data_IF_993795846518
#
_entry.id   IF_993795846518
#
_cell.length_a   1.000
_cell.length_b   1.000
_cell.length_c   1.000
_cell.angle_alpha   90.00
_cell.angle_beta   90.00
_cell.angle_gamma   90.00
#
_symmetry.space_group_name_H-M   'P 1'
#
loop_
_entity.id
_entity.type
_entity.pdbx_description
1 polymer ?
#
# COMPACT_ATOMS: atom_id res chain seq x y z
N UNK A 1 -29.86 -0.43 7.54
CA UNK A 1 -29.48 -0.98 8.43
C UNK A 1 -27.60 -0.86 8.75
N UNK A 2 -26.80 -0.30 9.52
CA UNK A 2 -25.31 0.14 9.26
C UNK A 2 -24.63 -1.56 9.59
N UNK A 3 -24.35 -2.27 8.73
CA UNK A 3 -23.71 -3.35 8.85
C UNK A 3 -22.24 -2.92 9.61
N UNK A 4 -22.33 -3.62 11.21
CA UNK A 4 -21.42 -3.10 11.85
C UNK A 4 -20.02 -4.14 11.05
N UNK A 5 -18.85 -3.15 10.95
CA UNK A 5 -17.54 -3.61 10.68
C UNK A 5 -16.75 -4.34 11.76
N UNK A 6 -16.49 -5.38 10.91
CA UNK A 6 -15.25 -6.39 11.96
C UNK A 6 -14.29 -5.77 12.56
N UNK A 7 -14.20 -5.79 14.09
CA UNK A 7 -13.33 -5.45 15.12
C UNK A 7 -12.25 -6.79 15.07
N UNK A 8 -11.34 -6.12 14.98
CA UNK A 8 -9.82 -7.25 15.03
C UNK A 8 -8.98 -6.49 16.18
N UNK A 9 -8.19 -7.46 17.55
CA UNK A 9 -7.23 -7.23 17.90
C UNK A 9 -6.22 -6.89 17.79
N UNK A 10 -5.29 -6.41 18.72
CA UNK A 10 -4.28 -5.89 18.33
C UNK A 10 -3.14 -6.62 18.01
N UNK A 11 -2.81 -8.40 17.92
CA UNK A 11 -2.31 -9.13 17.73
C UNK A 11 -2.45 -9.02 15.82
N UNK A 12 -4.06 -9.04 15.92
CA UNK A 12 -4.60 -9.40 14.40
C UNK A 12 -4.34 -8.09 13.43
N UNK A 13 -4.41 -7.07 14.25
CA UNK A 13 -3.52 -5.63 13.42
C UNK A 13 -1.97 -5.42 13.20
N UNK A 14 -1.34 -6.28 14.22
CA UNK A 14 0.08 -6.25 13.95
C UNK A 14 0.65 -7.54 12.60
N UNK A 15 0.09 -8.38 12.65
CA UNK A 15 0.30 -9.51 11.97
C UNK A 15 -0.22 -9.21 10.46
N UNK A 16 -1.22 -8.16 10.35
CA UNK A 16 -2.14 -7.55 9.00
C UNK A 16 -0.65 -6.22 8.83
N UNK A 17 -0.31 -5.43 9.66
CA UNK A 17 0.89 -4.30 9.25
C UNK A 17 2.07 -5.50 9.07
N UNK A 18 2.21 -6.21 9.58
CA UNK A 18 3.65 -7.19 9.10
C UNK A 18 3.30 -7.82 7.69
N UNK A 19 2.07 -8.13 7.19
CA UNK A 19 1.66 -8.80 6.00
C UNK A 19 2.01 -7.80 4.99
N UNK A 20 1.12 -6.13 5.25
CA UNK A 20 1.55 -5.17 4.37
C UNK A 20 3.13 -4.72 4.07
N UNK A 21 3.53 -4.77 5.26
CA UNK A 21 5.42 -4.39 4.84
C UNK A 21 5.86 -6.10 3.96
N UNK A 22 5.36 -6.89 4.71
CA UNK A 22 6.01 -7.80 3.60
C UNK A 22 5.90 -7.69 1.94
N UNK A 23 4.30 -7.53 1.64
CA UNK A 23 4.16 -7.44 0.07
C UNK A 23 4.98 -6.37 -0.18
N UNK A 24 5.28 -5.08 0.37
CA UNK A 24 6.47 -4.23 -0.30
C UNK A 24 7.75 -4.87 -0.35
N UNK A 25 8.05 -5.63 0.54
CA UNK A 25 9.47 -5.75 0.68
C UNK A 25 9.64 -7.13 -0.51
N UNK A 26 8.51 -7.58 -0.80
CA UNK A 26 8.52 -8.64 -1.55
C UNK A 26 8.81 -8.34 -3.38
N UNK A 27 7.81 -6.91 -3.37
CA UNK A 27 7.93 -6.01 -4.64
C UNK A 27 8.51 -5.42 -5.30
N UNK A 28 9.68 -5.18 -3.85
CA UNK A 28 11.29 -4.63 -4.25
C UNK A 28 12.42 -5.14 -4.47
N UNK A 29 12.38 -7.01 -3.81
CA UNK A 29 13.26 -8.10 -4.39
C UNK A 29 12.35 -8.14 -5.83
N UNK A 30 11.39 -8.08 -6.32
CA UNK A 30 11.06 -8.31 -7.61
C UNK A 30 11.56 -7.35 -8.45
N UNK A 31 11.57 -6.02 -8.24
CA UNK A 31 12.22 -4.84 -9.27
C UNK A 31 13.43 -5.05 -8.73
N UNK A 32 14.48 -5.62 -8.25
CA UNK A 32 15.84 -5.64 -8.37
C UNK A 32 15.95 -6.94 -9.00
N UNK A 33 15.60 -7.82 -8.46
CA UNK A 33 15.49 -8.91 -9.37
C UNK A 33 15.71 -9.15 -11.31
N UNK A 34 14.25 -8.51 -11.66
CA UNK A 34 13.95 -7.98 -12.79
C UNK A 34 15.09 -7.07 -13.36
N UNK A 35 15.74 -5.94 -12.71
CA UNK A 35 16.63 -5.08 -13.13
C UNK A 35 15.99 -3.72 -13.69
N UNK A 36 16.69 -2.54 -14.07
CA UNK A 36 16.70 -1.40 -14.55
C UNK A 36 15.65 -1.06 -14.86
N UNK A 37 15.95 -1.48 -15.95
CA UNK A 37 14.56 -1.09 -17.09
C UNK A 37 13.32 -1.70 -16.85
N UNK A 38 13.02 -2.86 -16.04
CA UNK A 38 11.76 -3.42 -15.60
C UNK A 38 11.26 -2.17 -14.67
N UNK A 39 12.32 -2.22 -13.16
CA UNK A 39 12.20 -1.20 -12.23
C UNK A 39 11.66 0.36 -13.04
N UNK A 40 12.13 0.92 -13.67
CA UNK A 40 11.69 2.27 -14.98
C UNK A 40 10.17 2.16 -15.29
N UNK A 41 9.82 1.05 -15.91
CA UNK A 41 8.07 0.93 -16.22
C UNK A 41 7.46 0.04 -15.42
N UNK A 42 7.89 0.14 -14.02
CA UNK A 42 7.26 -0.24 -12.58
C UNK A 42 7.63 1.14 -11.65
N UNK A 43 8.12 1.95 -11.72
CA UNK A 43 8.19 2.98 -11.21
C UNK A 43 6.78 3.83 -9.95
N UNK A 44 6.03 3.78 -11.45
CA UNK A 44 4.53 4.35 -10.91
C UNK A 44 3.79 3.27 -9.77
N UNK A 45 4.06 1.84 -9.95
CA UNK A 45 3.40 0.87 -9.03
C UNK A 45 4.41 1.27 -7.54
N UNK A 46 5.33 1.20 -7.59
CA UNK A 46 6.31 1.52 -6.71
C UNK A 46 6.01 2.47 -6.29
N UNK A 47 5.62 4.10 -6.49
CA UNK A 47 5.30 4.86 -5.72
C UNK A 47 3.82 4.88 -4.79
N UNK A 48 2.84 4.12 -5.44
CA UNK A 48 1.92 4.20 -5.13
C UNK A 48 1.57 3.23 -4.07
N UNK A 49 3.04 1.96 -4.17
CA UNK A 49 2.98 1.53 -2.95
C UNK A 49 3.72 1.90 -1.62
N UNK A 50 4.58 2.83 -1.95
CA UNK A 50 5.17 3.43 -1.34
C UNK A 50 4.13 4.65 -0.01
N UNK A 51 3.43 5.24 -0.75
CA UNK A 51 2.49 5.99 -0.43
C UNK A 51 1.00 4.96 0.48
N UNK A 52 0.86 3.97 -0.04
CA UNK A 52 0.04 3.74 0.62
C UNK A 52 0.82 2.77 2.04
N UNK A 53 2.09 2.43 2.13
CA UNK A 53 2.79 1.67 2.66
C UNK A 53 3.00 2.83 4.06
N UNK A 54 3.02 4.03 3.70
CA UNK A 54 3.55 5.18 4.84
C UNK A 54 2.71 4.80 6.03
N UNK A 55 1.21 4.68 5.61
CA UNK A 55 -0.06 4.85 6.28
C UNK A 55 -0.06 3.55 7.44
N UNK A 56 0.72 2.59 7.06
CA UNK A 56 0.99 1.34 7.85
C UNK A 56 2.34 1.12 8.28
N UNK A 57 3.59 2.27 8.31
CA UNK A 57 4.75 1.93 9.21
C UNK A 57 4.14 2.43 10.35
N UNK A 58 3.28 3.56 10.37
CA UNK A 58 2.87 4.15 11.54
C UNK A 58 2.89 3.33 12.99
N UNK A 59 2.90 3.82 14.22
CA UNK A 59 2.60 3.11 15.35
C UNK A 59 1.37 2.55 15.31
N UNK A 60 1.34 1.14 15.92
CA UNK A 60 0.17 0.31 15.85
C UNK A 60 -1.02 0.92 16.23
N UNK A 61 -0.79 1.55 17.03
CA UNK A 61 -2.53 2.04 17.56
C UNK A 61 -2.75 3.23 17.47
N UNK A 62 -1.62 4.14 16.07
CA UNK A 62 -2.40 5.08 14.79
C UNK A 62 -3.23 3.99 13.59
N UNK A 63 -2.59 3.56 13.64
CA UNK A 63 -2.61 2.14 12.20
C UNK A 63 -4.23 1.50 12.64
N UNK A 64 -4.41 1.33 13.87
CA UNK A 64 -5.53 0.94 13.93
C UNK A 64 -6.94 2.01 14.16
N UNK A 65 -6.57 3.41 14.80
CA UNK A 65 -7.47 4.23 14.46
C UNK A 65 -7.72 4.88 13.19
N UNK A 66 -6.85 4.66 12.74
CA UNK A 66 -6.67 5.28 11.11
C UNK A 66 -7.63 4.92 9.94
N UNK A 67 -7.00 3.29 10.16
CA UNK A 67 -7.61 2.21 9.51
C UNK A 67 -8.82 1.18 9.89
N UNK A 68 -9.30 1.28 11.29
CA UNK A 68 -10.54 0.27 11.94
C UNK A 68 -11.68 0.60 10.96
N UNK A 69 -11.93 1.70 10.56
CA UNK A 69 -13.15 1.61 9.68
C UNK A 69 -13.39 1.91 8.01
N UNK A 70 -11.64 1.82 7.59
CA UNK A 70 -11.93 1.76 6.49
C UNK A 70 -11.97 0.21 5.22
N UNK A 71 -12.83 0.33 4.94
CA UNK A 71 -13.21 -1.51 4.49
C UNK A 71 -12.47 -1.54 3.53
N UNK A 72 -11.85 -0.94 2.70
CA UNK A 72 -10.37 -1.57 2.02
C UNK A 72 -9.21 -2.13 2.75
N UNK A 73 -8.98 -1.28 3.54
CA UNK A 73 -7.96 -1.83 4.51
C UNK A 73 -8.52 -3.01 5.30
N UNK A 74 -9.25 -3.41 5.86
CA UNK A 74 -10.02 -4.49 6.58
C UNK A 74 -9.98 -5.54 5.33
N UNK A 75 -9.80 -5.49 4.63
CA UNK A 75 -9.64 -6.33 3.44
C UNK A 75 -8.49 -7.29 3.84
N UNK A 76 -7.24 -7.02 4.05
CA UNK A 76 -6.10 -7.89 4.56
C UNK A 76 -6.32 -8.88 5.55
N UNK A 77 -7.68 -8.93 6.45
CA UNK A 77 -7.83 -9.40 7.09
C UNK A 77 -8.25 -10.91 6.87
N UNK A 78 -9.42 -10.76 5.60
CA UNK A 78 -9.90 -12.13 4.53
C UNK A 78 -8.37 -12.26 3.79
N UNK A 79 -7.46 -11.96 3.27
CA UNK A 79 -6.12 -12.52 2.70
C UNK A 79 -5.56 -13.38 3.73
N UNK A 80 -5.43 -12.77 4.71
CA UNK A 80 -4.79 -13.63 5.77
C UNK A 80 -4.96 -15.12 6.11
N UNK A 81 -6.80 -14.62 6.23
CA UNK A 81 -7.15 -15.75 6.61
C UNK A 81 -7.47 -17.01 5.40
N UNK A 82 -7.21 -16.42 4.16
CA UNK A 82 -7.21 -17.47 2.96
C UNK A 82 -5.93 -17.83 2.63
N UNK A 83 -5.03 -16.91 2.08
CA UNK A 83 -4.21 -16.88 1.34
C UNK A 83 -2.38 -16.87 2.35
N UNK A 84 -2.55 -15.93 3.74
CA UNK A 84 -1.76 -16.12 4.44
C UNK A 84 -0.98 -14.65 4.24
N UNK A 85 -0.97 -14.12 3.01
CA UNK A 85 -0.34 -13.17 2.44
C UNK A 85 -1.53 -12.14 2.01
N UNK A 86 -0.39 -11.21 2.32
CA UNK A 86 -1.13 -9.54 1.56
C UNK A 86 -1.62 -9.91 0.57
N UNK A 87 -2.93 -9.43 -0.41
CA UNK A 87 -2.58 -8.37 -1.81
C UNK A 87 -3.06 -7.12 -1.54
N UNK A 88 -3.18 -6.38 -0.39
CA UNK A 88 -3.95 -5.09 -0.04
C UNK A 88 -2.82 -3.61 -0.91
N UNK A 89 -1.58 -3.86 -1.30
CA UNK A 89 -1.27 -2.56 -1.67
C UNK A 89 -1.43 -2.83 -3.70
N UNK A 90 -1.42 -4.50 -4.24
CA UNK A 90 -1.80 -5.09 -5.12
C UNK A 90 -3.05 -4.23 -5.76
N UNK A 91 -4.19 -4.63 -5.13
CA UNK A 91 -5.38 -4.03 -5.02
C UNK A 91 -5.66 -2.72 -4.88
N UNK A 92 -4.38 -1.99 -4.24
CA UNK A 92 -4.29 -0.22 -3.99
C UNK A 92 -4.12 0.13 -5.24
N UNK A 93 -3.41 -0.53 -5.44
CA UNK A 93 -2.56 0.22 -6.77
C UNK A 93 -3.79 -0.13 -8.12
N UNK A 94 -4.18 -1.59 -8.34
CA UNK A 94 -4.94 -1.39 -8.93
C UNK A 94 -6.33 -0.21 -8.81
N UNK A 95 -6.86 -0.28 -8.27
CA UNK A 95 -7.86 0.31 -8.18
C UNK A 95 -7.77 1.95 -8.24
N UNK A 96 -6.30 2.84 -7.41
CA UNK A 96 -5.73 3.57 -8.08
C UNK A 96 -5.63 3.83 -9.59
N UNK A 97 -5.32 2.47 -10.52
CA UNK A 97 -5.02 2.47 -11.59
C UNK A 97 -6.40 2.51 -12.77
N UNK A 98 -7.30 2.44 -11.92
CA UNK A 98 -8.13 2.73 -12.87
C UNK A 98 -9.26 4.24 -13.04
N UNK A 99 -8.83 4.80 -12.28
CA UNK A 99 -8.78 6.18 -12.09
C UNK A 99 -9.24 6.54 -13.44
N UNK A 100 -9.97 7.64 -13.63
CA UNK A 100 -10.01 8.64 -15.37
C UNK A 100 -8.88 9.38 -15.31
N UNK A 101 -8.54 9.83 -14.48
CA UNK A 101 -7.48 10.71 -14.30
C UNK A 101 -6.06 9.82 -13.43
N UNK A 102 -5.54 8.85 -13.78
CA UNK A 102 -4.75 7.78 -13.65
C UNK A 102 -3.17 8.12 -14.64
N UNK A 103 -3.63 8.72 -15.29
CA UNK A 103 -2.28 9.50 -15.60
C UNK A 103 -1.92 10.84 -15.31
N UNK A 104 -1.00 11.07 -14.33
CA UNK A 104 -0.33 12.24 -13.95
C UNK A 104 0.57 12.63 -15.21
N UNK A 105 0.38 13.72 -15.36
CA UNK A 105 1.60 13.59 -16.69
C UNK A 105 2.86 13.53 -15.71
N UNK A 106 4.22 13.73 -17.17
CA UNK A 106 5.33 13.49 -16.66
C UNK A 106 5.99 14.97 -15.96
N UNK A 107 4.96 15.98 -15.78
CA UNK A 107 5.21 17.49 -15.03
C UNK A 107 4.39 17.12 -13.59
N UNK A 108 3.96 16.39 -13.32
CA UNK A 108 3.48 16.38 -12.10
C UNK A 108 4.28 14.71 -10.83
N UNK A 109 4.50 13.81 -11.59
CA UNK A 109 5.99 13.31 -11.50
C UNK A 109 6.91 13.87 -11.28
N UNK A 110 7.49 14.88 -11.76
CA UNK A 110 9.09 15.72 -11.51
C UNK A 110 8.71 16.73 -10.43
N UNK A 111 7.01 17.45 -10.51
CA UNK A 111 7.19 18.31 -9.65
C UNK A 111 7.05 17.48 -8.25
N UNK A 112 6.35 16.16 -8.06
CA UNK A 112 6.62 15.79 -6.52
C UNK A 112 7.88 15.10 -6.29
N UNK A 113 9.25 15.12 -7.12
CA UNK A 113 10.17 14.55 -6.79
C UNK A 113 11.05 15.73 -6.62
N UNK A 114 10.87 16.62 -6.83
CA UNK A 114 11.08 18.10 -6.75
C UNK A 114 10.81 18.72 -5.18
N UNK A 115 10.00 18.67 -4.64
CA UNK A 115 9.32 18.57 -3.54
C UNK A 115 9.76 18.11 -2.56
N UNK A 116 9.79 16.45 -2.63
CA UNK A 116 10.43 15.66 -1.82
C UNK A 116 12.28 15.69 -1.87
N UNK A 117 12.88 16.36 -2.82
CA UNK A 117 14.37 17.06 -2.80
C UNK A 117 14.46 17.96 -1.75
N UNK A 118 13.49 18.94 -1.89
CA UNK A 118 13.69 20.08 -1.11
C UNK A 118 13.10 20.39 0.52
N UNK A 119 12.77 18.92 0.96
CA UNK A 119 12.22 18.69 1.99
C UNK A 119 13.30 18.18 3.13
N UNK A 120 14.17 17.48 2.23
CA UNK A 120 15.69 16.40 2.89
C UNK A 120 16.66 17.50 2.79
#
# INVERSE_FOLDING_TARGET
>A
MSEKLPTYNHDQWQKAKDAVLEEYEDYKQLLRQQGVDYTIKNARRLLIYQDLVAEWQHKLDTVITDLEDNVFALSIFRDLKTRKVSSLLERGYTHISNWPDFNPSALALWLELEEDEAMA
#
